data_IF_246604048966
#
_entry.id   IF_246604048966
#
_cell.length_a   1.000
_cell.length_b   1.000
_cell.length_c   1.000
_cell.angle_alpha   90.00
_cell.angle_beta   90.00
_cell.angle_gamma   90.00
#
_symmetry.space_group_name_H-M   'P 1'
#
loop_
_entity.id
_entity.type
_entity.pdbx_description
1 polymer ?
#
# COMPACT_ATOMS: atom_id res chain seq x y z
N UNK A 1 -10.75 8.76 27.91
CA UNK A 1 -12.04 8.41 26.69
C UNK A 1 -12.28 6.80 27.16
N UNK A 2 -13.27 6.59 26.78
CA UNK A 2 -14.31 5.66 26.97
C UNK A 2 -15.16 4.81 25.74
N UNK A 3 -15.00 5.91 24.39
CA UNK A 3 -15.68 5.13 23.49
C UNK A 3 -14.80 6.29 22.21
N UNK A 4 -14.55 5.22 20.93
CA UNK A 4 -13.12 5.78 20.07
C UNK A 4 -14.74 5.85 18.69
N UNK A 5 -14.51 6.86 18.03
CA UNK A 5 -15.75 5.90 16.76
C UNK A 5 -14.69 5.60 15.40
N UNK A 6 -13.78 6.28 15.57
CA UNK A 6 -13.12 5.87 14.53
C UNK A 6 -11.95 3.98 14.36
N UNK A 7 -12.39 3.58 15.92
CA UNK A 7 -11.83 2.32 16.19
C UNK A 7 -12.97 1.18 15.92
N UNK A 8 -12.33 -0.26 15.53
CA UNK A 8 -13.53 -1.17 15.18
C UNK A 8 -14.27 -1.24 16.39
N UNK A 9 -16.07 -1.59 16.62
CA UNK A 9 -16.49 -1.72 17.67
C UNK A 9 -16.06 -2.48 18.61
N UNK A 10 -15.45 -3.46 18.61
CA UNK A 10 -15.09 -4.43 19.46
C UNK A 10 -13.98 -4.05 20.22
N UNK A 11 -12.84 -2.88 19.50
CA UNK A 11 -11.61 -2.29 20.22
C UNK A 11 -12.08 -1.49 20.97
N UNK A 12 -13.28 -0.51 20.22
CA UNK A 12 -13.55 0.58 21.17
C UNK A 12 -14.40 0.78 22.76
N UNK A 13 -14.88 -1.30 22.41
CA UNK A 13 -15.13 -1.73 23.83
C UNK A 13 -14.07 -2.08 24.64
N UNK A 14 -12.83 -1.89 24.18
CA UNK A 14 -11.51 -2.86 25.27
C UNK A 14 -11.01 -0.95 25.89
N UNK A 15 -11.15 -0.12 25.74
CA UNK A 15 -10.96 1.07 25.96
C UNK A 15 -10.90 1.08 27.72
N UNK A 16 -11.77 0.72 28.22
CA UNK A 16 -11.78 0.84 29.52
C UNK A 16 -11.20 -0.16 30.18
N UNK A 17 -11.69 -1.26 29.93
CA UNK A 17 -10.61 -2.37 30.43
C UNK A 17 -9.16 -2.19 30.31
N UNK A 18 -8.40 -1.88 29.01
CA UNK A 18 -7.53 -1.83 28.60
C UNK A 18 -6.51 -0.62 29.87
N UNK A 19 -7.45 0.11 30.27
CA UNK A 19 -7.12 1.34 31.13
C UNK A 19 -6.98 0.78 32.30
N UNK A 20 -7.55 -0.22 33.19
CA UNK A 20 -7.96 -0.97 34.04
C UNK A 20 -6.30 -1.49 34.54
N UNK A 21 -6.26 -2.32 33.18
CA UNK A 21 -4.90 -3.17 32.73
C UNK A 21 -4.15 -2.71 33.16
N UNK A 22 -3.56 -1.30 32.42
CA UNK A 22 -2.75 -0.61 32.63
C UNK A 22 -2.03 -0.21 34.00
N UNK A 23 -3.18 0.24 35.00
CA UNK A 23 -3.34 1.03 35.62
C UNK A 23 -2.78 -0.17 37.13
N UNK A 24 -3.23 -1.28 36.63
CA UNK A 24 -2.41 -2.79 37.65
C UNK A 24 -1.43 -3.06 37.42
N UNK A 25 -0.48 -2.48 36.16
CA UNK A 25 0.57 -3.30 35.99
C UNK A 25 1.80 -2.60 36.74
N UNK A 26 2.77 -3.25 37.43
CA UNK A 26 3.97 -2.79 37.62
C UNK A 26 4.41 -1.66 37.06
N UNK A 27 4.75 -2.24 35.73
CA UNK A 27 5.00 -1.08 34.87
C UNK A 27 4.74 0.14 34.08
N UNK A 28 3.59 0.33 34.80
CA UNK A 28 2.68 1.37 34.56
C UNK A 28 2.91 2.57 34.05
N UNK A 29 3.92 3.19 34.76
CA UNK A 29 4.71 4.54 34.47
C UNK A 29 5.72 4.43 33.19
N UNK A 30 6.15 3.48 32.81
CA UNK A 30 7.07 2.88 32.02
C UNK A 30 6.10 2.64 30.63
N UNK A 31 5.40 2.48 30.48
CA UNK A 31 4.20 2.16 29.42
C UNK A 31 3.64 3.43 28.72
N UNK A 32 4.57 3.68 27.40
CA UNK A 32 4.07 4.97 26.87
C UNK A 32 3.29 5.20 25.90
N UNK A 33 2.95 3.76 25.21
CA UNK A 33 2.03 3.59 24.09
C UNK A 33 1.39 2.07 24.11
N UNK A 34 0.59 1.88 23.34
CA UNK A 34 -0.19 0.60 22.58
C UNK A 34 -0.63 1.31 21.09
N UNK A 35 0.07 0.41 20.31
CA UNK A 35 -0.47 0.27 18.98
C UNK A 35 -1.45 -0.94 18.71
N UNK A 36 -2.23 -0.58 17.57
CA UNK A 36 -3.46 -1.70 16.99
C UNK A 36 -3.18 -2.04 15.83
N UNK A 37 -3.30 -3.20 15.35
CA UNK A 37 -3.31 -3.65 14.24
C UNK A 37 -4.52 -4.73 14.10
N UNK A 38 -5.90 -4.49 14.01
CA UNK A 38 -6.74 -5.55 13.38
C UNK A 38 -6.73 -6.31 12.26
N UNK A 39 -6.51 -7.73 12.27
CA UNK A 39 -6.56 -8.14 10.91
C UNK A 39 -8.24 -8.56 11.11
N UNK A 40 -8.50 -9.55 10.15
CA UNK A 40 -9.97 -10.60 10.03
C UNK A 40 -10.53 -11.33 10.83
N UNK A 41 -9.66 -11.76 11.82
CA UNK A 41 -9.88 -12.51 13.17
C UNK A 41 -8.34 -12.57 14.08
N UNK A 42 -7.79 -11.52 13.64
CA UNK A 42 -7.01 -11.13 14.70
C UNK A 42 -7.14 -9.89 14.98
N UNK A 43 -6.80 -9.34 16.77
CA UNK A 43 -6.56 -8.27 17.03
C UNK A 43 -5.37 -8.44 17.76
N UNK A 44 -4.02 -7.46 17.07
CA UNK A 44 -2.92 -7.25 17.57
C UNK A 44 -2.43 -6.47 18.77
N UNK A 45 -1.94 -6.38 19.36
CA UNK A 45 -1.85 -4.93 20.40
C UNK A 45 -0.39 -4.66 20.87
N UNK A 46 0.36 -3.93 20.48
CA UNK A 46 1.59 -3.60 20.41
C UNK A 46 1.92 -3.09 21.62
N UNK A 47 1.97 -3.79 22.95
CA UNK A 47 2.68 -2.94 24.11
C UNK A 47 4.24 -2.56 24.40
N UNK A 48 4.44 -1.14 23.77
CA UNK A 48 5.79 -0.37 24.20
C UNK A 48 6.09 -0.13 25.53
N UNK A 49 7.00 -0.67 25.85
CA UNK A 49 7.93 -0.48 27.29
C UNK A 49 9.00 -0.30 27.50
N UNK A 50 9.38 0.54 28.04
CA UNK A 50 10.58 1.01 28.45
C UNK A 50 11.72 0.47 29.38
N UNK A 51 10.87 -0.28 30.33
CA UNK A 51 11.91 -1.38 31.48
C UNK A 51 11.48 -2.49 30.89
N UNK A 52 11.96 -3.83 31.41
CA UNK A 52 11.17 -5.11 31.50
C UNK A 52 10.12 -5.38 32.00
N UNK A 53 9.50 -5.97 31.63
CA UNK A 53 8.45 -6.27 32.36
C UNK A 53 7.92 -7.48 33.40
N UNK A 54 7.88 -7.18 34.59
CA UNK A 54 7.90 -8.10 35.66
C UNK A 54 6.99 -9.53 35.05
N UNK A 55 7.13 -11.00 36.05
CA UNK A 55 6.20 -12.24 35.24
C UNK A 55 4.88 -12.27 35.68
N UNK A 56 4.40 -11.10 36.38
CA UNK A 56 3.28 -10.70 37.33
C UNK A 56 2.25 -9.82 36.32
N UNK A 57 3.30 -8.78 34.89
CA UNK A 57 2.90 -8.14 34.40
C UNK A 57 2.20 -8.80 32.96
N UNK A 58 3.28 -10.09 32.65
CA UNK A 58 3.18 -11.11 31.53
C UNK A 58 1.70 -11.36 31.76
N UNK A 59 1.88 -11.91 32.75
CA UNK A 59 0.71 -12.69 33.44
C UNK A 59 -0.82 -12.22 33.28
N UNK A 60 -0.78 -10.77 33.87
CA UNK A 60 -1.97 -9.85 33.76
C UNK A 60 -2.16 -9.92 31.94
N UNK A 61 -1.01 -9.51 31.33
CA UNK A 61 -1.38 -9.51 29.64
C UNK A 61 -1.98 -10.74 28.93
N UNK A 62 -2.07 -11.90 29.46
CA UNK A 62 -2.45 -13.10 28.59
C UNK A 62 -4.01 -13.16 29.54
N UNK A 63 -4.21 -13.30 30.88
CA UNK A 63 -5.56 -13.10 31.49
C UNK A 63 -5.89 -12.25 30.62
N UNK A 64 -5.60 -10.45 30.48
CA UNK A 64 -6.64 -10.32 29.80
C UNK A 64 -6.99 -10.36 27.81
N UNK A 65 -5.84 -10.99 27.73
CA UNK A 65 -6.21 -11.61 25.60
C UNK A 65 -7.10 -12.67 25.93
N UNK A 66 -7.12 -13.82 27.03
CA UNK A 66 -8.03 -14.48 27.02
C UNK A 66 -9.07 -14.18 27.35
N UNK A 67 -9.38 -13.33 28.31
CA UNK A 67 -11.00 -12.42 28.89
C UNK A 67 -11.37 -12.36 27.13
N UNK A 68 -10.99 -11.57 26.55
CA UNK A 68 -11.18 -10.53 25.70
C UNK A 68 -11.34 -11.30 24.21
N UNK A 69 -10.44 -12.22 24.15
CA UNK A 69 -11.07 -13.43 23.43
C UNK A 69 -12.43 -14.33 23.15
N UNK A 70 -12.63 -14.06 24.72
CA UNK A 70 -13.86 -15.69 25.16
C UNK A 70 -14.88 -14.67 25.25
N UNK A 71 -14.50 -12.99 25.40
CA UNK A 71 -16.01 -11.80 24.73
C UNK A 71 -16.25 -11.85 23.40
N UNK A 72 -15.51 -11.95 22.30
CA UNK A 72 -15.29 -11.82 20.95
C UNK A 72 -14.70 -12.80 20.38
N UNK A 73 -15.17 -14.08 20.11
CA UNK A 73 -14.89 -15.02 20.05
C UNK A 73 -14.19 -15.04 18.40
N UNK A 74 -14.82 -14.25 17.73
CA UNK A 74 -14.65 -13.65 16.16
C UNK A 74 -12.81 -13.33 15.78
N UNK A 75 -12.14 -12.76 17.30
CA UNK A 75 -11.17 -12.04 16.98
C UNK A 75 -9.52 -12.63 18.08
N UNK A 76 -9.09 -13.18 17.68
CA UNK A 76 -8.61 -13.56 18.95
C UNK A 76 -7.45 -12.44 19.03
N UNK A 77 -7.24 -11.92 20.51
CA UNK A 77 -6.89 -11.17 20.94
C UNK A 77 -5.25 -11.28 20.93
N UNK A 78 -4.43 -10.90 20.44
CA UNK A 78 -2.56 -10.95 20.63
C UNK A 78 -1.92 -10.09 21.34
N UNK A 79 -1.35 -10.18 21.79
CA UNK A 79 -0.15 -9.39 22.58
C UNK A 79 1.50 -9.44 21.58
N UNK A 80 1.94 -8.32 21.51
CA UNK A 80 3.32 -7.99 20.58
C UNK A 80 3.60 -6.74 21.92
N UNK A 81 5.20 -7.24 22.27
CA UNK A 81 6.32 -6.20 22.69
C UNK A 81 7.15 -5.79 22.25
N UNK A 82 7.09 -4.34 22.38
CA UNK A 82 8.47 -3.72 21.74
C UNK A 82 9.05 -2.91 22.94
N UNK A 83 10.35 -3.78 23.10
CA UNK A 83 11.37 -2.80 24.29
C UNK A 83 12.27 -2.33 23.96
N UNK A 84 12.18 -1.89 22.51
CA UNK A 84 13.09 -0.80 21.71
C UNK A 84 12.35 -0.14 20.75
N UNK A 85 12.98 -0.34 19.01
CA UNK A 85 12.67 0.29 17.90
C UNK A 85 11.51 -0.79 17.29
N UNK A 86 11.06 -0.40 16.42
CA UNK A 86 10.32 -1.25 15.51
C UNK A 86 10.30 -2.68 15.39
N UNK A 87 11.82 -2.69 15.27
CA UNK A 87 12.68 -3.71 14.99
C UNK A 87 12.20 -5.26 15.96
N UNK A 88 12.42 -4.60 17.32
CA UNK A 88 12.26 -5.34 18.13
C UNK A 88 11.08 -5.94 18.56
N UNK A 89 10.03 -5.37 17.90
CA UNK A 89 8.47 -6.03 17.50
C UNK A 89 7.79 -7.68 17.75
N UNK A 90 7.76 -8.18 18.84
CA UNK A 90 7.46 -9.61 18.92
C UNK A 90 6.46 -10.28 19.43
N UNK A 91 5.84 -11.51 19.23
CA UNK A 91 4.60 -11.61 20.19
C UNK A 91 5.36 -11.94 21.31
N UNK A 92 4.00 -11.89 22.64
CA UNK A 92 4.37 -12.49 23.76
C UNK A 92 4.43 -13.84 23.76
N UNK A 93 3.46 -14.31 23.36
CA UNK A 93 3.94 -15.94 23.02
C UNK A 93 3.63 -16.51 21.84
N UNK A 94 4.56 -17.13 21.50
CA UNK A 94 4.25 -18.34 20.01
C UNK A 94 2.98 -19.12 19.96
N UNK A 95 2.38 -18.77 18.85
CA UNK A 95 1.34 -20.06 18.10
C UNK A 95 0.31 -18.74 17.69
N UNK A 96 -0.66 -19.16 17.61
CA UNK A 96 -2.34 -18.75 17.48
C UNK A 96 -2.51 -18.39 16.14
N UNK A 97 -3.66 -17.99 15.90
CA UNK A 97 -4.04 -17.20 14.37
C UNK A 97 -2.93 -16.38 13.88
N UNK A 98 -2.72 -16.40 12.57
CA UNK A 98 -2.19 -15.75 11.61
C UNK A 98 -3.14 -14.50 11.77
N UNK A 99 -2.26 -13.05 11.97
CA UNK A 99 -2.57 -11.64 11.43
C UNK A 99 -2.59 -11.69 10.60
N UNK A 100 -3.51 -11.37 9.40
CA UNK A 100 -4.09 -11.05 8.14
C UNK A 100 -5.23 -10.92 7.90
N UNK A 101 -5.18 -10.37 6.79
CA UNK A 101 -6.93 -9.64 6.02
C UNK A 101 -7.18 -10.57 4.30
N UNK A 102 -8.37 -10.64 3.88
CA UNK A 102 -8.44 -11.09 3.03
C UNK A 102 -9.03 -10.05 1.99
N UNK A 103 -9.07 -10.42 0.50
CA UNK A 103 -9.40 -9.43 -0.53
C UNK A 103 -10.21 -10.76 -1.20
N UNK A 104 -11.73 -10.86 -0.46
CA UNK A 104 -12.03 -12.25 -0.76
C UNK A 104 -12.47 -12.03 -2.68
N UNK A 105 -13.16 -10.89 -3.17
CA UNK A 105 -13.12 -11.08 -4.94
C UNK A 105 -12.24 -11.33 -5.40
N UNK A 106 -11.09 -11.59 -5.37
CA UNK A 106 -9.50 -12.65 -5.26
C UNK A 106 -9.41 -13.29 -5.19
N UNK A 107 -9.65 -14.10 -3.95
CA UNK A 107 -9.17 -14.79 -3.55
C UNK A 107 -7.67 -14.92 -2.69
N UNK A 108 -7.47 -13.94 -2.33
CA UNK A 108 -6.08 -13.64 -1.41
C UNK A 108 -6.34 -13.42 0.15
N UNK A 109 -5.40 -13.72 0.39
CA UNK A 109 -5.13 -13.68 1.80
C UNK A 109 -3.95 -12.83 2.44
N UNK A 110 -4.07 -12.08 2.75
CA UNK A 110 -2.50 -10.99 3.13
C UNK A 110 -2.01 -11.08 4.50
N UNK A 111 -1.22 -12.04 4.90
CA UNK A 111 -0.76 -12.04 6.21
C UNK A 111 0.44 -10.69 6.39
N UNK A 112 0.45 -9.64 7.66
CA UNK A 112 0.94 -8.93 7.92
C UNK A 112 1.67 -9.32 9.18
N UNK A 113 2.60 -7.88 9.74
CA UNK A 113 3.01 -8.17 11.28
C UNK A 113 2.65 -6.19 11.59
N UNK A 114 1.99 -6.28 12.83
CA UNK A 114 1.49 -5.24 13.20
C UNK A 114 2.45 -3.70 13.06
N UNK A 115 3.94 -3.84 12.31
CA UNK A 115 4.76 -3.10 12.00
C UNK A 115 4.63 -2.55 10.78
N UNK A 116 3.90 -3.89 9.58
CA UNK A 116 3.58 -3.29 8.53
C UNK A 116 2.32 -2.38 8.48
N UNK A 117 2.70 -1.39 7.07
CA UNK A 117 1.29 -0.39 6.54
C UNK A 117 0.71 -1.25 6.35
N UNK A 118 -0.73 -1.02 6.92
CA UNK A 118 -2.03 -1.47 6.10
C UNK A 118 -3.25 -0.71 6.14
N UNK A 119 -4.08 -0.51 4.87
CA UNK A 119 -4.62 0.24 4.86
C UNK A 119 -6.02 0.37 6.38
N UNK A 120 -6.32 1.01 7.03
CA UNK A 120 -6.73 1.37 7.89
C UNK A 120 -7.97 0.52 8.42
N UNK A 121 -8.91 0.87 6.93
CA UNK A 121 -10.21 0.49 6.86
C UNK A 121 -10.36 -1.02 5.65
N UNK A 122 -10.47 -1.99 6.75
CA UNK A 122 -10.74 -3.09 5.54
C UNK A 122 -11.57 -3.32 4.60
N UNK A 123 -12.94 -2.75 5.20
CA UNK A 123 -13.95 -2.71 3.84
C UNK A 123 -13.77 -1.63 2.70
N UNK A 124 -13.29 -0.81 2.94
CA UNK A 124 -13.03 0.22 2.09
C UNK A 124 -11.85 0.22 1.23
N UNK A 125 -10.74 -0.97 1.96
CA UNK A 125 -9.79 -1.36 0.69
C UNK A 125 -10.43 -2.03 0.10
N UNK A 126 -11.04 -2.89 0.51
CA UNK A 126 -11.66 -3.69 -0.58
C UNK A 126 -12.02 -3.17 -1.47
N UNK A 127 -13.14 -2.02 -1.56
CA UNK A 127 -13.60 -1.58 -2.36
C UNK A 127 -12.91 -0.58 -2.83
N UNK A 128 -11.31 -0.23 -2.35
CA UNK A 128 -10.88 0.64 -3.09
C UNK A 128 -9.96 -0.19 -4.25
N UNK A 129 -9.45 -1.61 -3.68
CA UNK A 129 -8.50 -2.40 -4.70
C UNK A 129 -9.56 -2.58 -5.96
N UNK A 130 -10.78 -3.13 -5.53
CA UNK A 130 -11.93 -3.95 -6.52
C UNK A 130 -12.20 -2.49 -8.03
N UNK A 131 -12.19 -1.48 -7.01
CA UNK A 131 -12.86 -0.20 -7.57
C UNK A 131 -11.19 -0.02 -8.59
N UNK A 132 -10.30 0.23 -8.36
CA UNK A 132 -8.69 0.29 -8.88
C UNK A 132 -8.76 -0.46 -10.15
N UNK A 133 -8.46 -1.98 -9.83
CA UNK A 133 -8.23 -3.41 -10.74
C UNK A 133 -9.11 -2.57 -11.70
N UNK A 134 -10.78 -2.39 -11.65
CA UNK A 134 -11.83 -2.11 -12.35
C UNK A 134 -11.41 -1.09 -13.62
N UNK A 135 -10.61 -0.04 -13.01
CA UNK A 135 -10.67 1.28 -13.51
C UNK A 135 -9.30 1.30 -14.33
N UNK A 136 -8.63 0.46 -13.60
CA UNK A 136 -7.27 -0.30 -14.40
C UNK A 136 -7.64 -1.02 -15.61
N UNK A 137 -8.50 -1.54 -15.43
CA UNK A 137 -9.04 -3.13 -16.63
C UNK A 137 -8.09 -3.78 -17.44
N UNK A 138 -7.42 -3.96 -16.40
CA UNK A 138 -5.73 -4.97 -16.79
C UNK A 138 -6.30 -6.44 -17.42
N UNK A 139 -5.82 -6.79 -18.93
CA UNK A 139 -6.14 -8.04 -19.68
C UNK A 139 -5.16 -8.98 -19.64
N UNK A 140 -5.42 -10.12 -19.78
CA UNK A 140 -4.70 -11.44 -19.33
C UNK A 140 -3.32 -11.49 -19.90
N UNK A 141 -3.30 -10.35 -21.47
CA UNK A 141 -2.05 -10.49 -22.13
C UNK A 141 -0.98 -9.41 -21.94
N UNK A 142 -1.45 -8.43 -20.79
CA UNK A 142 -1.48 -7.19 -20.79
C UNK A 142 -0.04 -7.88 -19.42
N UNK A 143 1.64 -6.68 -19.19
CA UNK A 143 2.16 -6.37 -18.09
C UNK A 143 1.74 -4.79 -16.90
N UNK A 144 1.69 -5.18 -15.82
CA UNK A 144 1.23 -4.70 -15.03
C UNK A 144 2.29 -3.96 -14.83
N UNK A 145 3.09 -2.69 -14.27
CA UNK A 145 3.89 -2.00 -12.95
C UNK A 145 2.71 -1.48 -11.72
N UNK A 146 3.23 -2.02 -10.19
CA UNK A 146 2.12 -1.49 -9.22
C UNK A 146 3.08 -0.92 -8.09
N UNK A 147 3.62 0.32 -8.67
CA UNK A 147 4.34 1.73 -7.91
C UNK A 147 3.74 1.21 -6.16
N UNK A 148 4.96 1.67 -5.65
CA UNK A 148 4.83 1.73 -4.14
C UNK A 148 3.88 0.53 -3.79
N UNK A 149 3.91 -0.86 -4.05
CA UNK A 149 3.60 -1.80 -3.88
C UNK A 149 3.05 -2.38 -2.61
N UNK A 150 3.89 -2.12 -1.42
CA UNK A 150 3.66 -2.49 -0.39
C UNK A 150 3.89 -3.99 0.37
N UNK A 151 2.87 -4.51 0.79
CA UNK A 151 2.94 -5.98 1.18
C UNK A 151 1.94 -6.52 0.04
N UNK A 152 1.57 -5.43 -1.28
CA UNK A 152 1.53 -6.32 -2.59
C UNK A 152 -0.26 -6.35 -2.85
N UNK A 153 -0.76 -5.59 -1.65
CA UNK A 153 -2.54 -5.11 -1.81
C UNK A 153 -3.20 -4.86 -3.02
N UNK A 154 -2.21 -4.18 -3.72
CA UNK A 154 -2.75 -4.19 -5.39
C UNK A 154 -2.23 -5.45 -6.38
N UNK A 155 -0.96 -5.43 -5.99
CA UNK A 155 -0.10 -6.52 -7.03
C UNK A 155 -0.88 -8.05 -7.22
N UNK A 156 -1.47 -8.23 -6.15
CA UNK A 156 -1.63 -9.95 -6.07
C UNK A 156 -3.05 -10.23 -6.86
N UNK A 157 -3.81 -8.98 -5.98
CA UNK A 157 -4.93 -9.28 -6.92
C UNK A 157 -4.90 -8.78 -8.19
N UNK A 158 -3.43 -7.84 -8.98
CA UNK A 158 -3.41 -7.76 -10.47
C UNK A 158 -3.21 -8.86 -11.09
N UNK A 159 -2.23 -9.58 -10.42
CA UNK A 159 -2.30 -11.04 -10.88
C UNK A 159 -2.80 -12.22 -10.83
N UNK A 160 -3.93 -12.02 -10.79
CA UNK A 160 -5.54 -12.80 -10.79
C UNK A 160 -5.68 -12.40 -12.68
N UNK A 161 -5.56 -11.28 -12.72
CA UNK A 161 -6.01 -10.90 -14.12
C UNK A 161 -4.82 -10.17 -15.44
N UNK A 162 -3.39 -9.75 -15.32
CA UNK A 162 -2.56 -9.75 -16.23
C UNK A 162 -1.77 -10.65 -16.21
N UNK A 163 -0.83 -11.15 -17.19
CA UNK A 163 0.00 -11.74 -17.94
C UNK A 163 1.28 -12.00 -16.49
N UNK A 164 1.77 -10.43 -16.81
CA UNK A 164 2.54 -10.70 -15.64
C UNK A 164 2.41 -9.24 -14.87
N UNK A 165 2.74 -9.26 -13.30
CA UNK A 165 3.23 -8.34 -12.65
C UNK A 165 4.36 -7.56 -11.99
N UNK A 166 5.03 -6.62 -12.21
CA UNK A 166 6.60 -6.33 -11.39
C UNK A 166 5.56 -5.10 -10.17
N UNK A 167 6.17 -5.60 -9.05
CA UNK A 167 5.49 -4.53 -7.79
C UNK A 167 7.18 -4.22 -7.50
N UNK A 168 7.45 -2.73 -7.25
CA UNK A 168 8.16 -1.89 -6.97
C UNK A 168 7.60 -1.33 -5.75
N UNK A 169 9.02 -1.49 -4.44
CA UNK A 169 8.78 -0.60 -3.47
C UNK A 169 9.99 -0.40 -2.79
N UNK A 170 9.70 1.03 -1.84
CA UNK A 170 11.20 1.66 -1.56
C UNK A 170 11.89 0.49 0.20
N UNK A 171 10.88 -0.26 1.14
CA UNK A 171 10.84 -1.00 1.58
C UNK A 171 11.22 -2.74 1.37
N UNK A 172 12.58 -2.72 1.58
CA UNK A 172 13.29 -4.09 1.58
C UNK A 172 12.50 -4.96 2.30
N UNK A 173 12.10 -4.86 3.60
CA UNK A 173 11.05 -5.47 4.36
C UNK A 173 9.55 -5.39 4.06
N UNK A 174 9.22 -4.94 3.28
CA UNK A 174 8.24 -4.78 2.41
C UNK A 174 8.11 -5.44 1.32
N UNK A 175 8.88 -5.62 0.71
CA UNK A 175 9.30 -6.69 -0.74
C UNK A 175 9.35 -7.53 -0.20
N UNK A 176 10.30 -8.03 1.16
CA UNK A 176 10.20 -9.78 1.26
C UNK A 176 9.20 -10.13 1.42
N UNK A 177 7.76 -8.99 2.91
CA UNK A 177 6.73 -9.40 3.04
C UNK A 177 5.74 -9.79 1.48
N UNK A 178 6.07 -8.78 0.46
CA UNK A 178 4.72 -9.39 -0.34
C UNK A 178 5.48 -10.22 -1.56
N UNK A 179 6.45 -10.76 -1.47
CA UNK A 179 7.17 -12.10 -1.99
C UNK A 179 6.80 -13.28 -0.86
N UNK A 180 6.81 -13.30 0.24
CA UNK A 180 5.92 -14.28 1.08
C UNK A 180 4.52 -14.41 0.71
N UNK A 181 3.86 -13.19 0.35
CA UNK A 181 2.14 -13.37 0.31
C UNK A 181 1.80 -13.39 -1.21
N UNK A 182 2.88 -13.72 -1.72
CA UNK A 182 2.67 -13.76 -2.90
C UNK A 182 2.83 -15.57 -3.02
N UNK A 183 3.81 -16.18 -3.05
CA UNK A 183 3.91 -17.45 -2.61
C UNK A 183 2.89 -18.52 -1.82
N UNK A 184 2.72 -17.57 -0.40
CA UNK A 184 1.45 -18.36 -0.09
C UNK A 184 0.32 -18.50 -0.86
N UNK A 185 -0.37 -17.37 -1.13
CA UNK A 185 -1.49 -17.48 -2.49
C UNK A 185 -1.47 -17.99 -3.43
N UNK A 186 -0.36 -18.04 -3.91
CA UNK A 186 0.47 -19.04 -5.41
C UNK A 186 -0.30 -20.12 -4.92
N UNK A 187 0.42 -20.87 -3.88
CA UNK A 187 0.37 -22.18 -3.27
C UNK A 187 -1.76 -22.56 -2.53
N UNK A 188 -1.56 -21.34 -2.33
CA UNK A 188 -3.33 -22.11 -2.04
C UNK A 188 -4.00 -21.49 -2.88
N UNK A 189 -4.25 -21.12 -3.97
CA UNK A 189 -4.75 -20.34 -5.16
C UNK A 189 -6.22 -21.45 -4.81
N UNK A 190 -7.11 -20.18 -4.15
CA UNK A 190 -8.53 -20.59 -4.17
C UNK A 190 -9.29 -20.08 -5.48
N UNK A 191 -10.67 -20.95 -5.38
CA UNK A 191 -10.79 -21.03 -7.07
C UNK A 191 -10.49 -21.18 -8.09
N UNK A 192 -9.28 -22.13 -8.50
CA UNK A 192 -8.52 -22.24 -9.72
C UNK A 192 -7.70 -20.73 -11.12
N UNK A 193 -7.67 -20.02 -9.83
CA UNK A 193 -7.26 -18.94 -10.43
C UNK A 193 -5.67 -18.67 -10.12
N UNK A 194 -4.84 -19.39 -10.94
CA UNK A 194 -3.30 -19.17 -10.37
C UNK A 194 -2.74 -17.68 -10.59
N UNK A 195 -1.91 -17.37 -9.62
CA UNK A 195 -1.49 -15.96 -9.71
C UNK A 195 -0.20 -16.36 -10.95
N UNK A 196 -0.52 -14.78 -11.98
CA UNK A 196 0.70 -14.75 -12.76
C UNK A 196 1.93 -14.67 -12.66
N UNK A 197 3.22 -14.81 -13.16
CA UNK A 197 4.18 -14.11 -12.89
C UNK A 197 4.36 -12.97 -12.69
N UNK A 198 4.85 -13.25 -11.37
CA UNK A 198 5.14 -11.49 -10.39
C UNK A 198 6.67 -11.77 -9.86
N UNK A 199 6.83 -10.42 -10.08
CA UNK A 199 8.19 -10.08 -9.51
C UNK A 199 7.98 -8.99 -8.39
N UNK A 200 8.74 -9.06 -7.32
CA UNK A 200 8.81 -7.19 -6.50
C UNK A 200 10.96 -6.95 -6.63
N UNK A 201 10.72 -5.97 -6.67
CA UNK A 201 11.69 -5.38 -6.73
C UNK A 201 11.67 -4.35 -5.81
N UNK A 202 13.27 -4.11 -4.78
CA UNK A 202 13.17 -2.90 -4.09
C UNK A 202 14.19 -1.38 -4.48
N UNK A 203 13.26 -0.10 -4.87
CA UNK A 203 14.07 0.50 -5.10
C UNK A 203 13.77 1.95 -4.42
N UNK A 204 14.63 2.98 -4.41
CA UNK A 204 14.19 4.30 -3.94
C UNK A 204 12.86 4.63 -4.84
N UNK A 205 12.16 5.16 -5.05
CA UNK A 205 10.70 5.96 -5.67
C UNK A 205 10.96 7.18 -6.07
N UNK A 206 11.40 7.87 -5.11
CA UNK A 206 11.74 9.13 -4.80
C UNK A 206 13.01 9.64 -5.74
N UNK A 207 14.02 8.75 -5.78
CA UNK A 207 14.90 9.21 -7.11
C UNK A 207 14.92 8.39 -8.37
N UNK A 208 13.22 8.42 -8.51
CA UNK A 208 13.48 7.41 -10.11
C UNK A 208 13.89 8.87 -11.27
N UNK A 209 14.86 8.08 -12.54
CA UNK A 209 15.00 8.46 -13.43
C UNK A 209 14.73 7.51 -15.11
N UNK A 210 14.83 8.50 -15.29
CA UNK A 210 14.38 7.63 -16.81
C UNK A 210 15.10 6.79 -17.73
N UNK A 211 16.16 6.48 -17.27
CA UNK A 211 17.03 4.84 -17.13
C UNK A 211 16.46 3.65 -16.27
N UNK A 212 16.15 4.52 -14.84
CA UNK A 212 16.03 3.28 -14.20
C UNK A 212 14.29 2.88 -14.88
N UNK A 213 13.26 3.71 -15.59
CA UNK A 213 12.21 3.52 -16.05
C UNK A 213 12.44 2.59 -17.21
N UNK A 214 13.61 2.63 -18.05
CA UNK A 214 13.93 1.80 -19.14
C UNK A 214 14.61 0.23 -18.96
N UNK A 215 14.93 0.74 -17.40
CA UNK A 215 15.63 -0.78 -17.00
C UNK A 215 14.33 -2.25 -17.02
N UNK A 216 13.36 -0.89 -15.94
CA UNK A 216 12.26 -1.84 -15.73
C UNK A 216 11.43 -2.29 -17.06
N UNK A 217 11.47 -1.95 -17.96
CA UNK A 217 10.92 -1.92 -19.48
C UNK A 217 9.84 -1.71 -19.54
N UNK A 218 8.84 -1.91 -20.37
CA UNK A 218 7.56 -1.40 -21.19
C UNK A 218 6.56 -2.09 -20.06
N UNK A 219 5.52 -1.31 -19.42
CA UNK A 219 4.27 -2.30 -19.34
C UNK A 219 3.10 -1.37 -19.90
N UNK A 220 1.86 -2.00 -20.11
CA UNK A 220 0.69 -1.89 -20.76
C UNK A 220 -0.48 -1.15 -19.97
N UNK A 221 0.27 -1.12 -18.37
CA UNK A 221 -0.78 -0.51 -17.68
C UNK A 221 0.01 -0.27 -16.00
N UNK A 222 -0.10 0.99 -15.28
CA UNK A 222 0.52 1.42 -14.43
C UNK A 222 -0.72 1.65 -13.12
N UNK A 223 -0.43 1.06 -11.83
CA UNK A 223 -1.22 1.61 -11.11
C UNK A 223 0.14 2.10 -9.41
N UNK A 224 -0.64 3.33 -9.13
CA UNK A 224 0.55 3.91 -8.38
C UNK A 224 -0.26 4.45 -7.30
N UNK A 225 0.35 4.14 -6.14
CA UNK A 225 -0.39 4.43 -4.70
C UNK A 225 0.68 4.70 -3.71
N UNK A 226 1.25 5.77 -3.83
CA UNK A 226 2.53 6.80 -3.07
C UNK A 226 2.13 6.84 -1.80
N UNK A 227 3.03 7.31 -1.32
CA UNK A 227 2.94 8.06 0.48
C UNK A 227 2.29 9.33 -0.08
N UNK A 228 1.84 10.01 0.93
CA UNK A 228 1.63 11.35 1.12
C UNK A 228 2.31 12.16 0.16
N UNK A 229 3.93 12.42 0.07
CA UNK A 229 4.60 12.79 -0.72
C UNK A 229 4.54 13.07 -1.98
N UNK A 230 3.05 11.78 -2.76
CA UNK A 230 3.27 11.75 -4.66
C UNK A 230 4.52 11.25 -5.01
N UNK A 231 4.13 10.59 -5.83
CA UNK A 231 4.71 9.92 -6.72
C UNK A 231 5.58 11.00 -7.71
N UNK A 232 6.67 12.04 -7.73
CA UNK A 232 6.78 13.14 -8.10
C UNK A 232 8.25 12.68 -9.34
N UNK A 233 8.76 12.11 -8.57
CA UNK A 233 10.22 11.17 -9.43
C UNK A 233 9.67 10.74 -10.92
N UNK A 234 8.87 10.04 -10.23
CA UNK A 234 8.45 8.65 -11.46
C UNK A 234 7.45 9.27 -12.05
N UNK A 235 6.80 10.34 -12.36
CA UNK A 235 6.24 10.96 -13.17
C UNK A 235 7.24 12.08 -14.29
N UNK A 236 8.44 12.66 -13.44
CA UNK A 236 9.35 13.29 -13.67
C UNK A 236 10.08 12.65 -14.99
N UNK A 237 10.14 11.33 -14.24
CA UNK A 237 11.01 10.56 -15.27
C UNK A 237 9.95 10.19 -16.24
N UNK A 238 8.72 9.89 -16.23
CA UNK A 238 7.88 9.29 -17.36
C UNK A 238 8.03 10.77 -18.58
N UNK A 239 7.65 11.66 -17.99
CA UNK A 239 7.57 13.15 -18.81
C UNK A 239 8.51 13.09 -19.56
N UNK A 240 10.43 12.91 -18.86
CA UNK A 240 11.64 13.44 -19.38
C UNK A 240 11.52 12.03 -20.59
N UNK A 241 11.26 10.93 -20.45
CA UNK A 241 11.08 10.09 -21.61
C UNK A 241 10.27 10.37 -22.70
N UNK A 242 9.14 10.75 -22.70
CA UNK A 242 8.01 11.89 -23.76
C UNK A 242 8.67 12.12 -24.43
N UNK A 243 9.41 13.33 -23.44
CA UNK A 243 9.90 14.38 -24.28
C UNK A 243 11.28 13.90 -25.42
N UNK A 244 11.89 12.99 -24.50
CA UNK A 244 12.77 12.51 -25.63
C UNK A 244 12.63 11.84 -26.34
N UNK A 245 11.37 11.22 -26.26
CA UNK A 245 10.83 10.40 -27.72
C UNK A 245 10.43 11.17 -28.88
N UNK A 246 9.46 12.56 -28.32
CA UNK A 246 9.38 13.81 -29.51
C UNK A 246 10.35 14.05 -29.82
N UNK A 247 11.59 14.41 -29.33
CA UNK A 247 12.87 15.02 -30.23
C UNK A 247 12.87 16.32 -29.35
N UNK A 248 12.08 16.43 -28.09
CA UNK A 248 12.16 18.23 -27.76
C UNK A 248 13.11 17.88 -26.57
N UNK A 249 13.55 19.46 -26.91
CA UNK A 249 15.14 19.89 -25.85
C UNK A 249 14.47 19.63 -24.69
N UNK A 250 15.52 19.20 -23.65
CA UNK A 250 15.37 19.45 -22.19
C UNK A 250 15.30 20.07 -21.68
N UNK A 251 14.41 20.65 -20.31
CA UNK A 251 14.06 21.81 -20.00
C UNK A 251 14.74 22.83 -18.64
N UNK A 252 14.95 24.02 -19.97
CA UNK A 252 16.32 25.04 -19.70
C UNK A 252 16.95 25.33 -20.56
N UNK A 253 16.48 24.39 -21.55
CA UNK A 253 17.37 25.10 -23.00
C UNK A 253 16.59 25.59 -23.70
N UNK A 254 17.38 27.35 -23.26
CA UNK A 254 16.78 28.44 -24.40
C UNK A 254 16.70 28.04 -25.52
N UNK A 255 15.41 28.33 -26.70
CA UNK A 255 16.16 27.77 -27.84
C UNK A 255 15.27 29.03 -28.42
N UNK A 256 16.04 30.13 -29.02
CA UNK A 256 15.47 31.60 -29.35
C UNK A 256 14.54 31.17 -30.67
N UNK A 257 13.55 30.25 -30.89
CA UNK A 257 12.65 30.42 -32.10
C UNK A 257 11.56 30.43 -31.56
N UNK A 258 10.75 31.47 -31.93
CA UNK A 258 9.41 31.44 -31.87
C UNK A 258 8.47 30.70 -32.56
N UNK A 259 8.51 29.46 -32.71
CA UNK A 259 7.67 28.62 -33.54
C UNK A 259 7.07 27.65 -32.97
N UNK A 260 6.25 27.67 -33.38
CA UNK A 260 4.75 27.13 -32.60
C UNK A 260 4.95 25.72 -32.73
N UNK A 261 4.98 24.69 -31.81
CA UNK A 261 5.20 23.24 -31.79
C UNK A 261 4.59 22.39 -32.93
N UNK A 262 5.32 22.36 -33.80
CA UNK A 262 4.64 21.27 -34.95
C UNK A 262 4.15 19.72 -34.72
N UNK A 263 2.44 19.53 -34.55
CA UNK A 263 1.81 18.08 -33.91
C UNK A 263 2.64 16.92 -34.43
N UNK A 264 3.52 16.55 -33.95
CA UNK A 264 4.46 15.32 -34.15
C UNK A 264 3.52 14.32 -34.34
N UNK A 265 3.87 13.28 -35.46
CA UNK A 265 2.92 12.35 -35.16
C UNK A 265 3.95 11.76 -34.32
N UNK A 266 3.33 10.02 -33.66
CA UNK A 266 3.84 9.63 -32.51
C UNK A 266 5.01 8.66 -33.62
N UNK A 267 6.52 8.84 -33.96
CA UNK A 267 7.17 7.96 -34.36
C UNK A 267 7.41 6.58 -33.48
N UNK A 268 7.63 5.02 -33.96
CA UNK A 268 8.12 4.41 -33.23
C UNK A 268 8.87 4.72 -32.28
N UNK A 269 8.75 3.95 -30.82
CA UNK A 269 10.03 4.45 -29.98
C UNK A 269 11.45 3.76 -30.56
N UNK A 270 12.08 5.00 -30.39
CA UNK A 270 14.03 4.53 -31.23
C UNK A 270 14.17 4.22 -29.94
N UNK A 271 14.18 3.70 -28.96
CA UNK A 271 14.35 3.47 -27.71
C UNK A 271 13.93 2.13 -27.15
N UNK A 272 13.24 1.40 -27.74
CA UNK A 272 12.44 0.07 -27.70
C UNK A 272 11.57 0.03 -26.43
N UNK A 273 11.15 1.07 -25.28
CA UNK A 273 10.69 1.69 -24.44
C UNK A 273 9.02 2.13 -24.62
N UNK A 274 8.05 2.07 -24.35
CA UNK A 274 6.62 2.41 -24.30
C UNK A 274 6.05 2.85 -23.41
N UNK A 275 5.67 3.88 -23.33
CA UNK A 275 4.99 4.53 -21.93
C UNK A 275 3.81 3.35 -21.72
N UNK A 276 2.76 3.41 -20.83
CA UNK A 276 2.24 2.59 -20.07
C UNK A 276 0.46 3.70 -20.58
N UNK A 277 -0.27 2.27 -21.31
CA UNK A 277 -1.90 3.44 -22.19
C UNK A 277 -2.86 3.76 -20.79
N UNK A 278 -2.51 3.06 -19.78
CA UNK A 278 -3.05 3.56 -18.59
C UNK A 278 -2.51 3.60 -17.30
N UNK A 279 -3.05 4.66 -16.77
CA UNK A 279 -2.44 4.75 -15.27
C UNK A 279 -3.65 4.93 -14.32
N UNK A 280 -3.86 4.17 -12.85
CA UNK A 280 -4.48 4.91 -12.26
C UNK A 280 -3.96 4.71 -10.71
N UNK A 281 -3.95 6.12 -10.29
CA UNK A 281 -3.72 7.05 -9.35
C UNK A 281 -4.24 7.30 -8.13
N UNK A 282 -3.93 6.01 -6.97
CA UNK A 282 -4.58 6.05 -5.38
C UNK A 282 -3.68 7.23 -4.87
N UNK A 283 -4.23 8.09 -3.70
CA UNK A 283 -3.56 9.31 -3.14
C UNK A 283 -4.38 10.06 -1.84
N UNK A 284 -3.88 9.56 -1.03
CA UNK A 284 -4.80 10.31 0.39
C UNK A 284 -4.12 11.37 0.49
N UNK A 285 -3.70 12.25 -0.41
CA UNK A 285 -3.13 13.36 -0.36
C UNK A 285 -3.68 13.94 -1.83
N UNK A 286 -4.83 14.67 -1.94
CA UNK A 286 -5.00 15.87 -3.47
C UNK A 286 -3.93 16.47 -3.73
N UNK A 287 -3.44 17.02 -2.94
CA UNK A 287 -2.66 18.42 -3.28
C UNK A 287 -1.65 17.62 -3.85
N UNK A 288 -1.09 16.49 -3.51
CA UNK A 288 0.34 15.91 -4.59
C UNK A 288 -0.20 15.50 -5.76
N UNK A 289 -1.44 14.55 -5.72
CA UNK A 289 -2.49 13.74 -6.85
C UNK A 289 -2.34 15.26 -8.36
N UNK A 290 -2.94 16.65 -7.66
CA UNK A 290 -3.03 17.35 -8.50
C UNK A 290 -1.32 17.84 -9.30
N UNK A 291 -0.49 18.02 -8.30
CA UNK A 291 0.88 18.55 -8.60
C UNK A 291 1.10 16.94 -9.78
N UNK A 292 1.20 15.65 -9.06
CA UNK A 292 1.44 15.32 -9.93
C UNK A 292 0.63 14.75 -11.48
N UNK A 293 -0.64 14.72 -11.19
CA UNK A 293 -1.09 14.95 -12.64
C UNK A 293 -1.32 15.99 -13.77
N UNK A 294 -1.00 17.51 -12.97
CA UNK A 294 0.25 18.54 -13.86
C UNK A 294 1.23 17.80 -14.62
N UNK A 295 2.30 16.79 -14.45
CA UNK A 295 3.03 16.11 -15.51
C UNK A 295 2.26 15.36 -16.32
N UNK A 296 2.04 14.60 -15.88
CA UNK A 296 1.14 13.48 -16.76
C UNK A 296 0.50 14.31 -17.95
N UNK A 297 -0.54 15.25 -17.68
CA UNK A 297 -1.26 15.86 -18.51
C UNK A 297 -0.44 16.89 -19.46
N UNK A 298 0.13 17.49 -18.59
CA UNK A 298 1.23 18.53 -19.59
C UNK A 298 2.40 18.15 -20.41
N UNK A 299 3.33 17.07 -19.60
CA UNK A 299 4.47 16.80 -19.88
C UNK A 299 4.72 15.38 -20.86
N UNK A 300 4.23 14.64 -20.10
CA UNK A 300 3.68 12.85 -20.43
C UNK A 300 3.18 12.33 -21.67
N UNK A 301 2.17 13.40 -22.02
CA UNK A 301 1.25 13.03 -22.94
C UNK A 301 -0.49 12.18 -22.52
N UNK A 302 -0.90 12.46 -21.62
CA UNK A 302 -1.78 11.95 -20.95
C UNK A 302 -3.08 12.72 -20.86
N UNK A 303 -4.24 11.99 -20.88
CA UNK A 303 -5.90 13.09 -20.09
C UNK A 303 -6.33 12.61 -18.83
N UNK A 304 -6.73 13.38 -17.84
CA UNK A 304 -7.25 12.69 -16.91
C UNK A 304 -8.60 12.10 -17.43
N UNK A 305 -9.54 10.79 -17.53
CA UNK A 305 -10.75 10.56 -17.81
C UNK A 305 -11.71 10.52 -16.93
N UNK A 306 -10.88 10.15 -15.39
CA UNK A 306 -11.61 9.96 -14.63
C UNK A 306 -10.81 10.37 -12.81
N UNK A 307 -11.25 11.07 -12.53
CA UNK A 307 -11.19 11.63 -10.78
C UNK A 307 -12.11 11.33 -9.94
N UNK A 308 -12.44 10.36 -8.56
CA UNK A 308 -13.16 10.82 -7.49
C UNK A 308 -12.41 10.68 -6.00
N UNK A 309 -13.25 10.01 -5.27
CA UNK A 309 -12.83 10.45 -3.80
C UNK A 309 -13.58 9.08 -2.90
N UNK A 310 -12.58 8.90 -2.51
CA UNK A 310 -13.13 7.48 -1.51
C UNK A 310 -13.13 7.96 0.15
N UNK A 311 -14.23 7.98 1.13
CA UNK A 311 -14.04 7.99 2.35
C UNK A 311 -13.62 7.19 3.39
N UNK A 312 -12.02 7.02 3.09
CA UNK A 312 -10.78 6.25 3.70
C UNK A 312 -11.45 6.54 5.34
N UNK A 313 -11.07 7.61 5.72
CA UNK A 313 -11.07 8.02 6.99
C UNK A 313 -12.37 8.55 7.23
N UNK A 314 -13.03 8.61 7.67
CA UNK A 314 -14.60 8.84 8.63
C UNK A 314 -13.85 9.57 10.00
N UNK A 315 -14.52 10.05 9.74
CA UNK A 315 -14.39 11.32 10.51
C UNK A 315 -12.76 12.24 10.88
N UNK A 316 -12.46 12.36 10.31
CA UNK A 316 -10.99 13.09 9.82
C UNK A 316 -10.77 13.52 8.63
N UNK A 317 -10.19 14.66 8.49
CA UNK A 317 -9.74 16.00 7.20
C UNK A 317 -9.26 15.17 5.58
N UNK A 318 -9.11 13.71 6.11
CA UNK A 318 -8.13 13.15 5.55
C UNK A 318 -9.33 12.46 4.27
N UNK A 319 -8.79 12.45 3.24
CA UNK A 319 -9.46 12.11 1.67
C UNK A 319 -8.58 11.27 1.25
N UNK A 320 -9.14 10.20 0.52
CA UNK A 320 -8.50 9.20 -0.30
C UNK A 320 -9.34 9.29 -1.91
N UNK A 321 -8.00 9.97 -2.56
CA UNK A 321 -8.64 9.86 -3.45
C UNK A 321 -8.13 9.04 -5.18
N UNK A 322 -8.78 9.12 -6.29
CA UNK A 322 -8.27 8.23 -7.02
C UNK A 322 -8.96 8.82 -8.52
N UNK A 323 -7.81 8.77 -9.71
CA UNK A 323 -7.47 9.31 -10.93
C UNK A 323 -7.18 7.99 -11.84
N UNK A 324 -7.51 8.51 -13.19
CA UNK A 324 -7.24 7.63 -14.20
C UNK A 324 -6.78 8.49 -14.96
N UNK A 325 -5.92 8.52 -16.13
CA UNK A 325 -5.08 8.45 -16.79
C UNK A 325 -4.81 8.05 -18.07
N UNK A 326 -5.00 8.21 -19.02
CA UNK A 326 -4.98 7.93 -20.61
C UNK A 326 -4.23 8.17 -21.49
N UNK A 327 -3.53 7.50 -22.27
CA UNK A 327 -2.50 8.25 -23.27
C UNK A 327 -3.09 8.18 -24.05
N UNK A 328 -3.01 9.93 -24.85
CA UNK A 328 -3.49 10.42 -25.80
C UNK A 328 -2.41 9.86 -27.16
#
# INVERSE_FOLDING_TARGET
MSVCPVLPPHVSAMLLPLRALVASMDARETLPQIELACGDNVTALVLRHMEPLSAADLERLRVFAAAQTAQEPAHTLQWWLQPKGPETVHLLDEGGPTLSYALPDFGITMPFKPTDFTQVNPHINRVLVSRALRLLDAKPHERVIDWFCGLGNFTLPLATQAREVLGIEGSETLVARSRENYEKNRLSAPHGRALSATQFVARDLFEMTPEMLMLDGSADKWLVDPPRDGAFALFKALAELNERELGLPPPGAEDGTDTPPAVLEPKPSSLGWTPPQRIVYVSCNPGTLARDAGLLVHRAGYRCVAAGMVNMFPHTAHVESMAVFERV
#
